data_IF_645076687292
#
_entry.id   IF_645076687292
#
_cell.length_a   1.000
_cell.length_b   1.000
_cell.length_c   1.000
_cell.angle_alpha   90.00
_cell.angle_beta   90.00
_cell.angle_gamma   90.00
#
_symmetry.space_group_name_H-M   'P 1'
#
loop_
_entity.id
_entity.type
_entity.pdbx_description
1 polymer ?
#
# COMPACT_ATOMS: atom_id res chain seq x y z
N UNK A 1 -14.85 4.68 -31.92
CA UNK A 1 -14.89 3.61 -30.29
C UNK A 1 -13.27 3.90 -29.59
N UNK A 2 -12.42 3.62 -30.15
CA UNK A 2 -10.85 3.83 -29.11
C UNK A 2 -10.90 4.92 -29.20
N UNK A 3 -10.79 5.73 -29.81
CA UNK A 3 -10.32 7.12 -30.26
C UNK A 3 -10.91 8.11 -29.21
N UNK A 4 -12.65 7.54 -29.35
CA UNK A 4 -13.34 8.62 -28.42
C UNK A 4 -12.98 8.81 -26.73
N UNK A 5 -12.71 7.05 -26.61
CA UNK A 5 -12.75 6.88 -25.15
C UNK A 5 -11.13 7.35 -24.79
N UNK A 6 -10.00 7.69 -25.81
CA UNK A 6 -8.70 8.11 -25.62
C UNK A 6 -8.91 9.74 -25.54
N UNK A 7 -9.95 10.55 -26.31
CA UNK A 7 -10.20 11.90 -25.93
C UNK A 7 -10.96 12.45 -24.94
N UNK A 8 -11.36 11.47 -24.26
CA UNK A 8 -12.43 11.68 -23.06
C UNK A 8 -10.90 11.38 -21.31
N UNK A 9 -10.50 10.41 -21.74
CA UNK A 9 -9.11 10.18 -20.51
C UNK A 9 -7.93 11.18 -20.86
N UNK A 10 -8.32 12.07 -21.62
CA UNK A 10 -7.64 13.35 -21.91
C UNK A 10 -7.69 14.49 -21.39
N UNK A 11 -8.86 14.71 -22.05
CA UNK A 11 -9.57 15.88 -21.06
C UNK A 11 -9.80 15.64 -19.53
N UNK A 12 -9.84 14.79 -19.03
CA UNK A 12 -9.58 14.22 -17.86
C UNK A 12 -8.41 15.03 -17.33
N UNK A 13 -7.75 14.38 -17.85
CA UNK A 13 -6.05 14.85 -17.33
C UNK A 13 -5.22 13.30 -16.85
N UNK A 14 -5.74 12.13 -17.56
CA UNK A 14 -5.29 10.93 -16.95
C UNK A 14 -3.91 10.70 -17.87
N UNK A 15 -2.97 10.29 -16.37
CA UNK A 15 -1.83 9.72 -17.14
C UNK A 15 -1.39 9.01 -18.11
N UNK A 16 -0.62 8.93 -19.12
CA UNK A 16 -0.29 8.44 -20.62
C UNK A 16 -0.34 6.86 -19.99
N UNK A 17 0.16 6.81 -19.17
CA UNK A 17 0.43 4.99 -18.91
C UNK A 17 -1.07 4.53 -18.42
N UNK A 18 -2.12 5.68 -17.58
CA UNK A 18 -3.48 5.02 -17.24
C UNK A 18 -3.81 5.11 -18.46
N UNK A 19 -4.01 5.99 -19.62
CA UNK A 19 -4.55 5.55 -21.10
C UNK A 19 -4.57 4.31 -21.51
N UNK A 20 -3.23 4.15 -21.81
CA UNK A 20 -2.87 2.86 -22.43
C UNK A 20 -3.47 1.81 -22.04
N UNK A 21 -2.87 1.54 -20.37
CA UNK A 21 -3.65 0.42 -19.80
C UNK A 21 -5.08 0.32 -19.67
N UNK A 22 -6.25 1.14 -20.11
CA UNK A 22 -6.94 1.58 -19.69
C UNK A 22 -7.82 0.98 -21.98
N UNK A 23 -7.46 1.97 -22.52
CA UNK A 23 -7.59 1.24 -23.74
C UNK A 23 -7.18 -0.48 -24.15
N UNK A 24 -5.92 -1.23 -23.64
CA UNK A 24 -5.72 -2.64 -23.93
C UNK A 24 -6.62 -3.29 -22.71
N UNK A 25 -7.03 -2.91 -22.12
CA UNK A 25 -7.81 -3.72 -20.94
C UNK A 25 -9.09 -4.17 -21.91
N UNK A 26 -9.42 -2.69 -22.34
CA UNK A 26 -11.09 -2.49 -22.71
C UNK A 26 -10.63 -3.87 -24.66
N UNK A 27 -9.55 -3.52 -25.28
CA UNK A 27 -9.62 -4.23 -26.24
C UNK A 27 -9.13 -5.52 -26.15
N UNK A 28 -8.61 -5.93 -24.79
CA UNK A 28 -8.97 -7.61 -24.56
C UNK A 28 -10.34 -8.32 -24.31
N UNK A 29 -10.55 -7.28 -23.84
CA UNK A 29 -12.18 -7.86 -23.26
C UNK A 29 -12.94 -7.52 -24.71
N UNK A 30 -13.15 -7.05 -25.32
CA UNK A 30 -13.65 -7.11 -26.72
C UNK A 30 -13.49 -7.87 -27.67
N UNK A 31 -11.80 -8.52 -27.67
CA UNK A 31 -11.30 -9.48 -28.38
C UNK A 31 -11.65 -10.66 -27.65
N UNK A 32 -11.91 -11.16 -26.84
CA UNK A 32 -13.01 -12.27 -25.72
C UNK A 32 -14.04 -12.57 -26.06
N UNK A 33 -14.77 -11.47 -26.64
CA UNK A 33 -16.38 -11.63 -27.16
C UNK A 33 -16.45 -11.89 -28.62
N UNK A 34 -15.74 -11.14 -28.82
CA UNK A 34 -15.67 -11.42 -30.58
C UNK A 34 -16.60 -10.29 -30.99
N UNK A 35 -17.25 -9.48 -30.05
CA UNK A 35 -18.15 -8.16 -30.10
C UNK A 35 -18.01 -6.56 -29.18
N UNK A 36 -18.60 -5.70 -30.26
CA UNK A 36 -18.08 -4.79 -30.01
C UNK A 36 -17.90 -3.75 -28.55
N UNK A 37 -17.45 -3.28 -27.52
CA UNK A 37 -17.69 -3.38 -26.40
C UNK A 37 -19.10 -2.44 -25.69
N UNK A 38 -19.46 -1.81 -26.56
CA UNK A 38 -20.76 -1.11 -26.92
C UNK A 38 -21.81 -1.63 -26.92
N UNK A 39 -22.04 -3.10 -27.25
CA UNK A 39 -22.59 -3.93 -27.11
C UNK A 39 -22.88 -4.94 -25.68
N UNK A 40 -21.65 -5.26 -25.01
CA UNK A 40 -21.41 -5.77 -24.00
C UNK A 40 -21.97 -4.80 -22.84
N UNK A 41 -22.63 -5.95 -21.79
CA UNK A 41 -22.64 -5.26 -20.67
C UNK A 41 -22.33 -5.60 -19.46
N UNK A 42 -22.98 -5.55 -18.24
CA UNK A 42 -22.69 -6.39 -16.73
C UNK A 42 -22.53 -7.80 -16.49
N UNK A 43 -23.51 -8.69 -17.05
CA UNK A 43 -23.37 -10.46 -17.28
C UNK A 43 -22.01 -10.30 -18.33
N UNK A 44 -21.10 -9.44 -19.31
CA UNK A 44 -20.14 -10.03 -20.05
C UNK A 44 -19.47 -9.42 -18.98
N UNK A 45 -19.22 -8.88 -18.33
CA UNK A 45 -18.02 -8.48 -17.57
C UNK A 45 -17.50 -8.95 -16.35
N UNK A 46 -19.28 -9.52 -16.06
CA UNK A 46 -18.79 -10.67 -14.59
C UNK A 46 -18.46 -11.49 -14.99
N UNK A 47 -18.89 -12.29 -16.35
CA UNK A 47 -18.42 -13.63 -17.10
C UNK A 47 -16.47 -13.48 -17.57
N UNK A 48 -16.27 -11.94 -18.12
CA UNK A 48 -14.36 -12.15 -17.95
C UNK A 48 -13.78 -12.01 -16.97
N UNK A 49 -14.36 -11.13 -15.67
CA UNK A 49 -13.73 -11.19 -14.40
C UNK A 49 -13.76 -12.67 -13.43
N UNK A 50 -14.70 -13.62 -14.13
CA UNK A 50 -14.36 -14.62 -13.85
C UNK A 50 -13.68 -15.75 -14.59
N UNK A 51 -13.29 -15.28 -15.89
CA UNK A 51 -12.11 -16.09 -17.05
C UNK A 51 -11.37 -15.27 -16.12
N UNK A 52 -10.90 -14.40 -16.25
CA UNK A 52 -9.50 -13.76 -15.63
C UNK A 52 -9.35 -14.26 -14.11
N UNK A 53 -10.01 -14.80 -13.75
CA UNK A 53 -9.31 -15.50 -12.54
C UNK A 53 -9.27 -16.62 -12.35
N UNK A 54 -10.17 -17.36 -13.54
CA UNK A 54 -9.73 -19.02 -13.24
C UNK A 54 -8.85 -19.33 -14.57
N UNK A 55 -8.50 -18.95 -15.34
CA UNK A 55 -7.80 -19.35 -16.60
C UNK A 55 -6.41 -18.09 -17.12
N UNK A 56 -6.28 -17.09 -16.45
CA UNK A 56 -5.55 -16.29 -16.85
C UNK A 56 -4.60 -16.19 -15.13
N UNK A 57 -5.07 -16.87 -14.17
CA UNK A 57 -4.78 -16.56 -13.04
C UNK A 57 -4.29 -14.94 -12.59
N UNK A 58 -5.27 -13.88 -12.72
CA UNK A 58 -5.40 -12.60 -13.08
C UNK A 58 -4.96 -12.43 -11.67
N UNK A 59 -4.15 -11.42 -11.38
CA UNK A 59 -3.83 -10.82 -9.59
C UNK A 59 -5.21 -9.91 -9.85
N UNK A 60 -5.62 -10.09 -8.08
CA UNK A 60 -6.76 -9.01 -7.65
C UNK A 60 -6.40 -7.44 -8.24
N UNK A 61 -5.27 -7.22 -8.61
CA UNK A 61 -4.82 -5.79 -9.14
C UNK A 61 -5.49 -5.55 -10.50
N UNK A 62 -4.93 -6.70 -10.98
CA UNK A 62 -5.36 -6.69 -12.40
C UNK A 62 -6.89 -7.01 -13.18
N UNK A 63 -7.76 -7.69 -12.03
CA UNK A 63 -8.92 -7.44 -12.15
C UNK A 63 -9.83 -6.29 -11.96
N UNK A 64 -9.28 -5.42 -10.76
CA UNK A 64 -9.27 -4.41 -10.16
C UNK A 64 -9.30 -3.11 -11.44
N UNK A 65 -8.12 -3.62 -11.87
CA UNK A 65 -7.74 -2.00 -13.45
C UNK A 65 -8.40 -2.30 -14.53
N UNK A 66 -9.17 -3.62 -14.88
CA UNK A 66 -10.00 -4.29 -15.92
C UNK A 66 -11.65 -3.26 -14.97
N UNK A 67 -11.99 -3.61 -14.12
CA UNK A 67 -13.15 -2.74 -13.55
C UNK A 67 -13.30 -1.38 -13.58
N UNK A 68 -12.16 -1.12 -13.39
CA UNK A 68 -11.96 0.28 -13.41
C UNK A 68 -12.02 0.85 -15.01
N UNK A 69 -11.46 0.39 -15.68
CA UNK A 69 -11.87 0.60 -17.41
C UNK A 69 -13.08 0.45 -17.90
N UNK A 70 -13.32 -0.81 -17.37
CA UNK A 70 -14.39 -0.86 -17.84
C UNK A 70 -15.85 0.10 -17.32
N UNK A 71 -15.90 0.34 -16.02
CA UNK A 71 -16.47 1.71 -15.28
C UNK A 71 -16.50 2.77 -16.19
N UNK A 72 -15.21 3.31 -16.46
CA UNK A 72 -14.99 4.60 -17.04
C UNK A 72 -15.15 4.76 -18.87
N UNK A 73 -15.35 3.04 -19.43
CA UNK A 73 -15.59 3.32 -20.98
C UNK A 73 -17.45 3.37 -20.37
N UNK A 74 -17.81 2.58 -19.65
CA UNK A 74 -19.49 2.76 -19.81
C UNK A 74 -20.34 3.99 -19.25
N UNK A 75 -19.41 4.44 -17.98
CA UNK A 75 -20.29 5.85 -17.60
C UNK A 75 -20.05 7.04 -18.21
N UNK A 76 -18.70 6.93 -18.78
CA UNK A 76 -17.58 8.13 -18.88
C UNK A 76 -18.07 8.64 -20.67
N UNK A 77 -17.74 7.28 -21.09
CA UNK A 77 -17.48 7.15 -22.81
C UNK A 77 -18.91 7.21 -23.74
N UNK A 78 -19.82 6.07 -22.90
CA UNK A 78 -21.01 5.89 -23.19
C UNK A 78 -22.44 6.35 -22.80
N UNK A 79 -22.37 7.03 -21.32
CA UNK A 79 -23.64 7.60 -20.85
C UNK A 79 -24.31 6.30 -19.92
N UNK A 80 -23.94 4.83 -19.96
CA UNK A 80 -24.93 4.39 -19.17
C UNK A 80 -24.41 4.13 -17.78
N UNK A 81 -25.95 4.56 -17.23
CA UNK A 81 -26.04 4.48 -16.01
C UNK A 81 -26.41 3.33 -14.69
N UNK A 82 -26.39 2.33 -15.73
CA UNK A 82 -26.67 0.68 -15.21
C UNK A 82 -25.66 0.81 -14.08
N UNK A 83 -26.45 0.52 -12.93
CA UNK A 83 -25.88 -0.16 -11.97
C UNK A 83 -24.17 -0.44 -11.69
N UNK A 84 -23.33 0.47 -12.02
CA UNK A 84 -21.89 0.46 -11.60
C UNK A 84 -21.83 0.23 -11.07
N UNK A 85 -22.58 0.33 -9.27
CA UNK A 85 -21.88 0.06 -8.19
C UNK A 85 -22.16 -2.14 -7.97
N UNK A 86 -22.70 -2.71 -9.04
CA UNK A 86 -22.85 -4.07 -8.85
C UNK A 86 -21.65 -4.80 -10.00
N UNK A 87 -20.55 -3.68 -10.23
CA UNK A 87 -19.38 -4.16 -10.79
C UNK A 87 -18.58 -5.34 -9.74
N UNK A 88 -18.39 -6.14 -9.35
CA UNK A 88 -17.67 -6.39 -8.09
C UNK A 88 -16.65 -6.06 -8.32
N UNK A 89 -15.93 -5.52 -7.22
CA UNK A 89 -14.39 -4.99 -7.30
C UNK A 89 -13.82 -6.42 -6.34
N UNK A 90 -12.63 -6.66 -6.59
CA UNK A 90 -11.88 -7.32 -5.78
C UNK A 90 -11.48 -6.87 -4.17
N UNK A 91 -12.16 -6.86 -3.81
CA UNK A 91 -12.03 -5.70 -2.14
C UNK A 91 -11.13 -6.77 -1.02
N UNK A 92 -9.91 -6.39 -0.78
CA UNK A 92 -8.84 -6.68 -0.20
C UNK A 92 -9.34 -5.91 1.36
N UNK A 93 -10.13 -6.93 1.83
CA UNK A 93 -10.91 -7.07 3.55
C UNK A 93 -9.68 -7.22 4.15
N UNK A 94 -8.97 -5.80 4.47
CA UNK A 94 -7.83 -5.53 5.68
C UNK A 94 -9.11 -6.28 6.79
N UNK A 95 -8.46 -6.94 8.23
CA UNK A 95 -8.93 -7.20 9.21
C UNK A 95 -9.03 -5.48 10.36
N UNK A 96 -7.80 -5.15 9.87
CA UNK A 96 -7.40 -4.04 10.67
C UNK A 96 -6.86 -2.47 9.62
N UNK A 97 -7.11 -1.42 9.93
CA UNK A 97 -6.80 -0.48 9.04
C UNK A 97 -5.56 -0.93 8.44
N UNK A 98 -4.67 -0.53 7.09
CA UNK A 98 -4.05 -0.63 6.89
C UNK A 98 -2.81 -0.51 7.19
N UNK A 99 -1.75 -1.29 7.82
CA UNK A 99 -0.53 -1.19 8.39
C UNK A 99 0.48 -0.11 8.13
N UNK A 100 0.71 1.09 8.51
CA UNK A 100 1.47 2.37 8.21
C UNK A 100 3.33 1.66 7.70
N UNK A 101 3.43 2.46 7.09
CA UNK A 101 4.91 1.62 6.16
C UNK A 101 5.35 2.47 6.85
N UNK A 102 6.89 1.91 6.75
CA UNK A 102 8.05 2.33 8.11
C UNK A 102 8.59 4.22 6.85
N UNK A 103 8.50 4.06 5.85
CA UNK A 103 8.35 5.05 4.71
C UNK A 103 7.13 6.21 5.04
N UNK A 104 5.88 5.71 5.33
CA UNK A 104 5.17 6.97 5.57
C UNK A 104 5.38 7.43 7.40
N UNK A 105 5.84 6.58 8.48
CA UNK A 105 5.91 6.97 9.91
C UNK A 105 7.65 7.83 9.43
N UNK A 106 8.44 7.53 8.77
CA UNK A 106 9.35 8.75 8.41
C UNK A 106 8.77 9.95 7.86
N UNK A 107 8.17 9.91 7.44
CA UNK A 107 7.64 11.25 6.46
C UNK A 107 6.20 12.34 7.75
N UNK A 108 5.90 11.39 7.93
CA UNK A 108 5.52 11.93 9.35
C UNK A 108 5.95 12.86 10.26
N UNK A 109 7.08 12.14 10.95
CA UNK A 109 8.09 12.30 11.76
C UNK A 109 8.71 13.93 10.80
N UNK A 110 8.91 13.85 9.85
CA UNK A 110 10.09 14.67 9.18
C UNK A 110 8.83 15.89 9.00
N UNK A 111 7.87 15.63 8.57
CA UNK A 111 7.09 16.75 8.84
C UNK A 111 6.35 17.54 9.61
N UNK A 112 6.27 16.98 11.02
CA UNK A 112 6.27 17.43 12.35
C UNK A 112 7.35 18.09 12.75
N UNK A 113 8.49 17.71 12.24
CA UNK A 113 9.98 18.49 12.70
C UNK A 113 10.24 19.84 12.32
N UNK A 114 8.98 20.34 10.49
CA UNK A 114 9.06 20.81 9.90
C UNK A 114 8.37 22.24 10.65
N UNK A 115 6.74 21.47 11.04
CA UNK A 115 6.01 22.22 11.62
C UNK A 115 6.74 23.03 13.31
N UNK A 116 7.49 22.00 14.24
CA UNK A 116 8.31 22.52 14.40
C UNK A 116 9.25 23.08 14.60
N UNK A 117 9.60 23.64 12.86
CA UNK A 117 10.47 24.65 13.21
C UNK A 117 11.91 24.39 13.37
N UNK A 118 12.23 22.86 13.78
CA UNK A 118 13.71 22.25 13.47
C UNK A 118 14.21 22.08 12.18
N UNK A 119 15.14 23.50 12.01
CA UNK A 119 16.29 22.50 11.68
C UNK A 119 17.30 21.42 11.14
N UNK A 120 17.20 20.94 12.26
CA UNK A 120 17.73 19.16 11.57
C UNK A 120 16.62 18.17 11.10
N UNK A 121 17.66 16.95 10.29
CA UNK A 121 16.14 16.28 9.90
C UNK A 121 15.68 15.64 10.98
N UNK A 122 14.65 15.65 11.39
CA UNK A 122 13.87 14.55 12.33
C UNK A 122 13.87 13.49 11.31
N UNK A 123 14.08 12.24 12.16
CA UNK A 123 13.60 10.74 12.08
C UNK A 123 13.57 10.25 13.29
N UNK A 124 12.75 8.54 12.75
CA UNK A 124 12.41 7.94 13.79
C UNK A 124 13.76 7.33 14.59
N UNK A 125 14.71 7.17 14.13
CA UNK A 125 16.15 6.91 14.64
C UNK A 125 16.78 7.86 15.15
N UNK A 126 16.79 9.57 15.00
CA UNK A 126 16.99 10.89 15.48
C UNK A 126 16.32 10.46 16.83
N UNK A 127 14.72 10.58 17.10
CA UNK A 127 13.92 10.98 18.10
C UNK A 127 14.41 9.20 19.50
N UNK A 128 15.13 8.25 19.21
CA UNK A 128 15.26 7.04 19.60
C UNK A 128 16.65 7.57 20.11
N UNK A 129 17.38 8.27 19.44
CA UNK A 129 18.96 8.73 19.88
C UNK A 129 18.85 9.54 21.44
N UNK A 130 18.01 10.79 20.37
CA UNK A 130 17.69 11.61 21.84
C UNK A 130 17.19 11.48 22.74
N UNK A 131 15.81 10.95 23.11
CA UNK A 131 15.16 9.38 23.97
C UNK A 131 16.15 9.05 24.62
N UNK A 132 16.85 8.29 23.89
CA UNK A 132 18.37 7.70 24.86
C UNK A 132 19.02 8.17 25.62
N UNK A 133 20.15 9.23 25.11
CA UNK A 133 20.86 10.63 25.60
C UNK A 133 20.15 11.06 26.65
N UNK A 134 18.63 11.44 26.64
CA UNK A 134 18.55 12.11 27.33
C UNK A 134 17.84 11.12 28.79
N UNK A 135 17.49 9.81 28.76
CA UNK A 135 17.50 9.20 29.95
C UNK A 135 18.85 9.02 30.82
N UNK A 136 19.82 9.24 29.78
CA UNK A 136 21.82 8.73 30.24
C UNK A 136 21.68 9.60 31.14
N UNK A 137 21.26 10.96 30.47
CA UNK A 137 21.71 12.42 31.46
C UNK A 137 20.74 12.75 32.49
N UNK A 138 19.72 12.16 32.56
CA UNK A 138 18.77 11.43 33.65
C UNK A 138 19.47 10.92 34.92
N UNK A 139 20.52 10.18 34.47
CA UNK A 139 20.63 9.13 35.47
C UNK A 139 20.25 7.86 35.26
N UNK A 140 19.82 7.54 34.07
CA UNK A 140 19.58 6.26 33.74
C UNK A 140 20.64 5.29 33.51
N UNK A 141 20.93 4.26 34.12
CA UNK A 141 21.90 3.17 33.55
C UNK A 141 21.66 2.44 32.38
N UNK A 142 22.50 2.57 31.35
CA UNK A 142 22.68 2.05 30.10
C UNK A 142 21.96 0.83 29.85
N UNK A 143 21.56 -0.16 31.19
CA UNK A 143 20.70 -1.12 30.87
C UNK A 143 19.35 -0.98 31.25
N UNK A 144 18.88 -0.15 31.76
CA UNK A 144 17.40 0.84 31.36
C UNK A 144 17.12 1.16 30.32
N UNK A 145 18.00 1.81 29.81
CA UNK A 145 17.45 2.89 28.23
C UNK A 145 17.31 1.18 27.31
N UNK A 146 18.35 0.03 27.43
CA UNK A 146 18.15 -0.62 26.93
C UNK A 146 16.70 -1.52 27.23
N UNK A 147 16.64 -1.79 27.86
CA UNK A 147 15.14 -2.14 28.49
C UNK A 147 14.20 -1.52 28.10
N UNK A 148 13.97 -0.42 27.97
CA UNK A 148 12.90 1.02 27.65
C UNK A 148 12.45 1.01 25.94
N UNK A 149 13.66 0.51 25.54
CA UNK A 149 13.49 0.59 24.13
C UNK A 149 13.69 -0.91 23.18
N UNK A 150 13.64 -1.88 23.78
CA UNK A 150 13.69 -2.81 23.50
C UNK A 150 14.40 -3.62 22.89
N UNK A 151 15.44 -3.35 23.07
CA UNK A 151 16.50 -3.85 22.79
C UNK A 151 16.31 -5.38 23.25
N UNK A 152 16.57 -6.26 22.64
CA UNK A 152 16.34 -7.87 23.19
C UNK A 152 17.69 -8.44 22.82
N UNK A 153 18.83 -7.56 22.19
CA UNK A 153 20.02 -8.11 22.61
C UNK A 153 20.63 -7.14 22.02
N UNK A 154 22.32 -7.17 23.03
CA UNK A 154 23.40 -6.14 22.86
C UNK A 154 24.53 -6.94 23.31
N UNK A 155 25.57 -7.28 22.62
CA UNK A 155 26.56 -8.32 23.27
C UNK A 155 27.51 -7.95 24.02
N UNK A 156 27.19 -8.25 25.49
CA UNK A 156 27.90 -7.93 26.47
C UNK A 156 28.21 -9.35 26.68
N UNK A 157 29.82 -9.96 27.01
CA UNK A 157 29.83 -10.81 27.62
C UNK A 157 29.48 -10.83 29.19
N UNK A 158 29.37 -11.90 29.67
CA UNK A 158 28.53 -11.89 30.63
C UNK A 158 29.92 -12.68 31.41
N UNK A 159 31.34 -11.53 31.92
CA UNK A 159 32.23 -11.95 32.29
C UNK A 159 31.74 -12.16 33.16
N UNK A 160 31.87 -13.57 34.11
CA UNK A 160 32.04 -14.21 35.32
C UNK A 160 32.55 -13.69 35.92
N UNK A 161 31.25 -13.16 37.41
CA UNK A 161 31.68 -13.22 39.15
C UNK A 161 31.63 -14.36 39.58
N UNK A 162 33.08 -14.97 39.66
CA UNK A 162 33.54 -16.14 40.65
C UNK A 162 32.28 -16.24 41.77
N UNK A 163 31.63 -16.79 41.84
CA UNK A 163 30.51 -17.64 43.40
C UNK A 163 31.93 -18.34 44.17
N UNK A 164 32.56 -17.41 45.31
CA UNK A 164 33.20 -18.75 46.21
C UNK A 164 32.55 -19.37 47.10
N UNK A 165 32.68 -20.24 46.70
CA UNK A 165 32.27 -21.92 47.80
C UNK A 165 33.19 -21.75 48.74
N UNK A 166 31.94 -21.44 50.08
CA UNK A 166 32.20 -20.96 51.36
C UNK A 166 32.22 -22.75 51.91
N UNK A 167 33.03 -23.43 51.84
CA UNK A 167 32.71 -24.85 52.86
C UNK A 167 31.83 -24.68 53.97
N UNK A 168 31.66 -25.87 54.13
CA UNK A 168 31.24 -26.74 55.06
C UNK A 168 31.22 -25.82 56.82
N UNK A 169 30.18 -25.92 57.65
CA UNK A 169 30.71 -26.86 58.97
C UNK A 169 29.32 -27.02 59.34
#
# INVERSE_FOLDING_TARGET
>A
MRQRMLEDLQILGRAENIQKAYVQQIKKFAEHFGCSPEHLGLEEIRAYQVYLLQHKQASKNQIGQFAVAARFLYHKTLGRDWEINKIPYPTTHYLFPKPLSSRHIYRVCVDAGRAAGIRQKVSPHLLRHSFATHLMDRGANILQVQAILGHASCGLPLSTSTFPRSRAY
#
